data_IF_665375188155
#
_entry.id   IF_665375188155
#
_cell.length_a   1.000
_cell.length_b   1.000
_cell.length_c   1.000
_cell.angle_alpha   90.00
_cell.angle_beta   90.00
_cell.angle_gamma   90.00
#
_symmetry.space_group_name_H-M   'P 1'
#
loop_
_entity.id
_entity.type
_entity.pdbx_description
1 polymer ?
#
# COMPACT_ATOMS: atom_id res chain seq x y z
N UNK A 1 -26.52 -0.87 19.15
CA UNK A 1 -26.72 -0.88 18.06
C UNK A 1 -26.39 -2.63 17.84
N UNK A 2 -27.63 -2.55 16.79
CA UNK A 2 -27.85 -4.00 16.09
C UNK A 2 -26.91 -4.68 15.73
N UNK A 3 -26.75 -5.82 15.16
CA UNK A 3 -25.63 -6.57 14.28
C UNK A 3 -25.63 -6.11 13.02
N UNK A 4 -27.03 -5.64 12.20
CA UNK A 4 -27.10 -5.13 10.94
C UNK A 4 -26.72 -3.66 10.90
N UNK A 5 -26.90 -2.76 12.00
CA UNK A 5 -26.01 -1.78 11.54
C UNK A 5 -24.47 -1.32 12.05
N UNK A 6 -24.17 -2.48 12.99
CA UNK A 6 -22.58 -2.22 12.81
C UNK A 6 -21.88 -2.72 11.67
N UNK A 7 -22.85 -4.02 10.97
CA UNK A 7 -22.55 -4.53 9.42
C UNK A 7 -22.06 -3.35 8.10
N UNK A 8 -23.27 -2.61 8.47
CA UNK A 8 -23.62 -1.41 7.44
C UNK A 8 -22.74 -0.29 8.23
N UNK A 9 -22.31 0.12 9.15
CA UNK A 9 -21.58 1.42 9.59
C UNK A 9 -20.09 0.96 9.00
N UNK A 10 -19.21 -0.72 9.32
CA UNK A 10 -17.67 -1.05 9.07
C UNK A 10 -18.05 -0.97 7.59
N UNK A 11 -19.20 -1.34 6.41
CA UNK A 11 -18.91 -1.79 5.54
C UNK A 11 -18.65 0.00 4.62
N UNK A 12 -19.45 0.83 4.89
CA UNK A 12 -19.05 2.04 4.97
C UNK A 12 -17.93 2.92 5.32
N UNK A 13 -17.82 2.69 6.42
CA UNK A 13 -16.18 2.85 6.81
C UNK A 13 -14.72 2.51 5.84
N UNK A 14 -15.15 0.96 5.67
CA UNK A 14 -14.20 0.53 4.77
C UNK A 14 -14.35 0.79 3.17
N UNK A 15 -15.55 1.31 2.79
CA UNK A 15 -15.55 2.23 1.91
C UNK A 15 -14.96 3.63 1.21
N UNK A 16 -15.37 4.48 1.88
CA UNK A 16 -14.90 5.25 2.52
C UNK A 16 -13.31 5.51 2.58
N UNK A 17 -12.70 4.79 3.10
CA UNK A 17 -11.26 4.64 3.19
C UNK A 17 -10.65 4.08 1.62
N UNK A 18 -11.02 3.20 1.12
CA UNK A 18 -11.03 2.63 -0.25
C UNK A 18 -10.95 3.95 -1.44
N UNK A 19 -12.50 4.74 -1.67
CA UNK A 19 -12.03 5.79 -2.01
C UNK A 19 -10.98 6.33 -1.91
N UNK A 20 -11.25 7.29 -0.68
CA UNK A 20 -10.01 8.64 -0.29
C UNK A 20 -8.49 7.75 -0.38
N UNK A 21 -8.71 6.30 -0.55
CA UNK A 21 -6.78 5.97 -0.95
C UNK A 21 -6.79 5.87 -2.54
N UNK A 22 -7.86 5.61 -3.58
CA UNK A 22 -7.60 5.73 -4.93
C UNK A 22 -7.85 7.23 -5.36
N UNK A 23 -8.66 8.13 -4.50
CA UNK A 23 -8.26 9.70 -5.06
C UNK A 23 -6.64 9.76 -4.59
N UNK A 24 -6.18 9.64 -4.02
CA UNK A 24 -4.73 9.80 -3.01
C UNK A 24 -3.90 9.20 -4.68
N UNK A 25 -4.00 7.91 -4.79
CA UNK A 25 -3.18 7.66 -6.05
C UNK A 25 -3.15 8.05 -6.74
N UNK A 26 -4.21 8.84 -7.49
CA UNK A 26 -4.77 9.57 -8.89
C UNK A 26 -3.88 10.94 -8.78
N UNK A 27 -4.61 11.63 -7.47
CA UNK A 27 -3.55 12.64 -7.07
C UNK A 27 -1.93 13.18 -7.21
N UNK A 28 -1.56 12.04 -6.88
CA UNK A 28 -0.30 11.76 -6.36
C UNK A 28 0.62 10.38 -6.94
N UNK A 29 0.80 10.77 -8.54
CA UNK A 29 1.02 9.06 -9.41
C UNK A 29 3.15 9.37 -9.14
N UNK A 30 3.61 10.43 -9.16
CA UNK A 30 5.26 10.17 -8.49
C UNK A 30 5.51 10.19 -7.34
N UNK A 31 4.55 9.70 -6.43
CA UNK A 31 4.61 9.04 -4.88
C UNK A 31 4.37 7.56 -5.20
N UNK A 32 3.16 7.43 -5.85
CA UNK A 32 3.12 5.69 -6.32
C UNK A 32 4.31 5.45 -7.27
N UNK A 33 4.85 5.68 -8.36
CA UNK A 33 5.82 5.06 -9.39
C UNK A 33 7.14 5.23 -8.59
N UNK A 34 7.49 5.98 -6.95
CA UNK A 34 8.32 5.81 -6.23
C UNK A 34 8.28 4.64 -5.74
N UNK A 35 7.07 4.61 -4.76
CA UNK A 35 6.73 2.93 -4.39
C UNK A 35 6.75 2.03 -5.51
N UNK A 36 6.62 1.82 -6.83
CA UNK A 36 6.75 0.83 -7.32
C UNK A 36 8.21 0.88 -7.82
N UNK A 37 9.11 2.17 -8.26
CA UNK A 37 10.23 1.46 -8.35
C UNK A 37 11.18 1.09 -7.15
N UNK A 38 11.01 1.52 -5.98
CA UNK A 38 11.34 0.79 -5.05
C UNK A 38 10.89 -1.07 -4.76
N UNK A 39 10.15 -0.83 -5.28
CA UNK A 39 9.45 -3.23 -5.14
C UNK A 39 10.77 -3.39 -6.09
N UNK A 40 9.99 -2.71 -7.68
CA UNK A 40 11.05 -3.22 -8.93
C UNK A 40 12.26 -3.58 -8.43
N UNK A 41 13.34 -2.87 -7.87
CA UNK A 41 14.70 -2.84 -7.60
C UNK A 41 14.30 -3.78 -6.12
N UNK A 42 13.82 -4.46 -5.62
CA UNK A 42 13.68 -5.10 -4.48
C UNK A 42 13.37 -6.47 -4.67
N UNK A 43 12.35 -6.41 -5.99
CA UNK A 43 11.97 -7.68 -6.98
C UNK A 43 13.25 -8.55 -8.12
N UNK A 44 14.13 -7.08 -8.27
CA UNK A 44 15.24 -7.45 -9.52
C UNK A 44 15.88 -9.28 -9.16
N UNK A 45 15.91 -9.74 -10.25
CA UNK A 45 16.96 -11.16 -10.32
C UNK A 45 16.09 -12.25 -9.34
N UNK A 46 14.37 -12.19 -8.89
CA UNK A 46 13.72 -12.81 -8.19
C UNK A 46 13.19 -14.23 -9.50
N UNK A 47 13.27 -15.44 -9.15
CA UNK A 47 12.19 -15.95 -9.98
C UNK A 47 10.91 -15.83 -9.96
N UNK A 48 10.06 -15.00 -10.80
CA UNK A 48 8.81 -14.90 -10.57
C UNK A 48 8.02 -16.39 -10.85
N UNK A 49 6.89 -16.88 -10.30
CA UNK A 49 6.36 -18.17 -10.26
C UNK A 49 5.57 -18.28 -11.79
N UNK A 50 6.32 -19.44 -12.58
CA UNK A 50 5.87 -19.41 -13.56
C UNK A 50 4.32 -19.90 -13.98
N UNK A 51 3.79 -20.31 -12.65
CA UNK A 51 2.52 -20.91 -12.92
C UNK A 51 1.37 -20.26 -11.84
N UNK A 52 -0.01 -20.11 -12.36
CA UNK A 52 -1.09 -19.10 -11.25
C UNK A 52 -1.38 -19.96 -9.75
N UNK A 53 -0.61 -20.99 -9.42
CA UNK A 53 -0.99 -21.73 -8.48
C UNK A 53 -0.39 -21.63 -6.95
N UNK A 54 0.93 -20.73 -7.41
CA UNK A 54 2.02 -20.17 -6.56
C UNK A 54 1.90 -18.66 -6.57
N UNK A 55 0.90 -17.98 -7.52
CA UNK A 55 0.58 -16.10 -7.60
C UNK A 55 0.89 -15.65 -5.73
N UNK A 56 -0.88 -16.16 -5.51
CA UNK A 56 -0.61 -15.62 -4.06
C UNK A 56 0.05 -15.84 -3.42
N UNK A 57 0.23 -16.66 -3.28
CA UNK A 57 1.26 -16.79 -1.79
C UNK A 57 2.87 -16.29 -2.21
N UNK A 58 2.96 -16.25 -3.09
CA UNK A 58 4.36 -15.57 -3.67
C UNK A 58 3.83 -14.24 -3.77
N UNK A 59 3.12 -13.17 -4.23
CA UNK A 59 2.56 -12.03 -3.37
C UNK A 59 2.42 -11.97 -2.28
N UNK A 60 1.55 -12.28 -1.26
CA UNK A 60 1.65 -12.58 0.34
C UNK A 60 3.37 -12.38 0.87
N UNK A 61 4.27 -13.39 0.54
CA UNK A 61 5.72 -13.65 0.94
C UNK A 61 6.38 -12.75 0.30
N UNK A 62 5.82 -11.82 -0.52
CA UNK A 62 6.64 -10.46 -1.08
C UNK A 62 6.44 -9.48 -0.27
N UNK A 63 4.74 -9.23 -0.24
CA UNK A 63 4.25 -8.10 1.09
C UNK A 63 5.08 -8.02 2.34
N UNK A 64 4.58 -9.47 3.04
CA UNK A 64 5.19 -9.70 4.02
C UNK A 64 7.02 -9.28 4.17
N UNK A 65 7.49 -9.34 3.03
CA UNK A 65 8.83 -8.95 3.24
C UNK A 65 9.44 -7.95 2.99
N UNK A 66 7.92 -7.18 2.04
CA UNK A 66 9.24 -5.83 1.65
C UNK A 66 8.14 -4.66 2.39
N UNK A 67 7.19 -4.78 3.01
CA UNK A 67 6.33 -3.97 3.75
C UNK A 67 6.92 -3.04 5.11
N UNK A 68 8.02 -4.10 5.58
CA UNK A 68 8.69 -3.69 6.61
C UNK A 68 9.64 -2.65 6.00
N UNK A 69 10.66 -3.19 4.91
CA UNK A 69 11.41 -3.01 3.99
C UNK A 69 11.24 -0.65 3.75
N UNK A 70 9.56 -1.04 3.39
CA UNK A 70 9.32 0.62 2.43
C UNK A 70 8.98 1.23 3.63
N UNK A 71 8.66 0.66 5.07
CA UNK A 71 8.98 1.49 6.26
C UNK A 71 9.83 2.52 6.22
N UNK A 72 10.83 1.48 6.14
CA UNK A 72 12.76 2.03 6.38
C UNK A 72 12.50 2.71 5.89
N UNK A 73 12.26 2.79 4.75
CA UNK A 73 13.11 3.43 3.16
C UNK A 73 12.35 4.71 3.20
N UNK A 74 13.69 6.26 3.05
CA UNK A 74 12.99 7.36 3.39
C UNK A 74 11.98 7.71 2.46
N UNK A 75 12.50 7.23 0.81
CA UNK A 75 11.17 7.39 0.18
C UNK A 75 10.17 7.26 -0.11
N UNK A 76 9.77 6.24 0.27
CA UNK A 76 8.70 5.53 0.09
C UNK A 76 7.56 6.22 1.25
N UNK A 77 8.41 6.49 2.64
CA UNK A 77 7.93 7.15 3.66
C UNK A 77 7.45 8.51 3.30
N UNK A 78 8.26 9.43 2.45
CA UNK A 78 7.91 10.57 2.35
C UNK A 78 6.68 10.28 1.40
N UNK A 79 6.98 9.40 0.34
CA UNK A 79 5.89 9.24 -0.96
C UNK A 79 4.32 9.00 0.13
N UNK A 80 4.37 8.68 1.09
CA UNK A 80 3.24 7.78 1.70
C UNK A 80 2.84 9.10 2.41
N UNK A 81 3.65 9.92 2.85
CA UNK A 81 3.12 10.79 3.81
C UNK A 81 2.84 12.17 3.36
N UNK A 82 3.72 12.51 1.86
CA UNK A 82 2.66 13.33 0.48
C UNK A 82 1.45 12.98 0.17
N UNK A 83 1.06 11.81 -0.04
CA UNK A 83 -0.50 11.43 -0.03
C UNK A 83 -1.32 12.06 0.64
N UNK A 84 -0.54 11.54 2.04
CA UNK A 84 -1.91 11.44 3.61
C UNK A 84 -1.55 13.00 3.90
N UNK A 85 -0.38 14.12 3.83
CA UNK A 85 -0.96 15.54 3.72
C UNK A 85 -1.80 16.13 2.85
N UNK A 86 -1.89 15.30 1.98
CA UNK A 86 -3.13 16.01 0.81
C UNK A 86 -4.35 16.57 1.59
N UNK A 87 -4.76 16.05 2.54
CA UNK A 87 -5.98 16.14 3.68
C UNK A 87 -5.65 16.91 4.38
N UNK A 88 -4.55 17.62 4.55
CA UNK A 88 -4.80 18.80 5.60
C UNK A 88 -4.46 17.96 7.50
N UNK A 89 -3.98 17.00 7.08
CA UNK A 89 -3.92 15.59 7.89
C UNK A 89 -2.33 15.82 8.98
N UNK A 90 -2.45 16.24 10.20
CA UNK A 90 -1.36 16.02 10.77
C UNK A 90 -0.28 14.44 10.73
N UNK A 91 0.62 14.40 10.51
CA UNK A 91 1.53 13.32 10.70
C UNK A 91 0.62 11.69 11.47
N UNK A 92 0.01 11.18 10.79
CA UNK A 92 -0.85 10.08 11.30
C UNK A 92 -0.10 9.18 12.39
N UNK A 93 1.38 8.71 12.40
CA UNK A 93 2.27 8.18 13.24
C UNK A 93 2.59 9.22 14.36
N UNK A 94 2.61 10.16 14.57
CA UNK A 94 2.78 11.18 15.79
C UNK A 94 1.80 11.35 16.99
N UNK A 95 0.55 10.48 16.81
CA UNK A 95 -0.47 10.87 17.80
C UNK A 95 -0.55 9.76 19.06
N UNK A 96 -0.24 9.47 20.39
CA UNK A 96 -0.03 8.70 21.37
C UNK A 96 -1.56 8.71 21.67
N UNK A 97 -2.32 7.28 21.57
CA UNK A 97 -3.73 6.91 21.58
C UNK A 97 -4.82 7.84 23.05
N UNK A 98 -5.81 7.74 22.83
CA UNK A 98 -6.46 8.22 23.70
C UNK A 98 -7.48 7.12 24.20
N UNK A 99 -7.12 5.92 23.94
CA UNK A 99 -7.98 4.67 24.49
C UNK A 99 -7.30 3.58 24.64
N UNK A 100 -7.05 2.89 25.34
CA UNK A 100 -6.08 1.89 26.25
C UNK A 100 -6.11 0.17 25.38
N UNK A 101 -7.87 0.33 25.01
CA UNK A 101 -8.32 -0.99 24.41
C UNK A 101 -7.84 -1.25 22.77
N UNK A 102 -7.80 -0.45 22.19
CA UNK A 102 -7.31 -0.09 20.95
C UNK A 102 -5.97 0.94 20.29
N UNK A 103 -5.37 -0.41 19.76
CA UNK A 103 -3.86 -0.45 19.26
C UNK A 103 -3.49 0.86 18.66
N UNK A 104 -4.51 0.89 17.37
CA UNK A 104 -4.80 1.87 16.09
C UNK A 104 -6.19 2.29 16.20
N UNK A 105 -6.07 3.85 16.07
CA UNK A 105 -6.46 4.63 15.89
C UNK A 105 -7.40 5.09 14.19
N UNK A 106 -7.91 5.77 14.09
CA UNK A 106 -8.56 5.70 12.49
C UNK A 106 -7.50 6.38 11.19
N UNK A 107 -6.67 7.36 12.09
CA UNK A 107 -6.30 7.78 11.32
C UNK A 107 -4.53 7.48 11.09
N UNK A 108 -4.22 6.39 12.16
CA UNK A 108 -3.21 5.14 11.75
C UNK A 108 -3.86 4.10 10.73
N UNK A 109 -4.92 4.15 11.13
CA UNK A 109 -5.57 2.69 10.66
C UNK A 109 -5.85 2.97 8.95
N UNK A 110 -6.19 4.80 8.67
CA UNK A 110 -6.15 5.03 7.29
C UNK A 110 -4.22 4.77 6.68
N UNK A 111 -3.65 5.58 7.48
CA UNK A 111 -1.91 5.65 7.20
C UNK A 111 -1.60 4.20 6.26
N UNK A 112 -1.80 3.16 7.21
CA UNK A 112 -1.40 1.78 7.08
C UNK A 112 -2.71 0.85 5.89
N UNK A 113 -3.65 1.13 5.95
CA UNK A 113 -4.12 0.79 4.86
C UNK A 113 -3.74 1.68 2.97
N UNK A 114 -3.54 3.17 3.33
CA UNK A 114 -2.89 3.71 2.04
C UNK A 114 -1.24 3.01 2.07
N UNK A 115 -0.38 3.02 2.80
CA UNK A 115 0.68 2.34 2.44
C UNK A 115 0.83 0.65 1.99
N UNK A 116 -0.12 -0.40 2.88
CA UNK A 116 -0.40 -1.38 2.17
C UNK A 116 -0.89 -1.67 1.38
N UNK A 117 -1.81 -0.55 0.69
CA UNK A 117 -2.52 -0.64 -0.20
C UNK A 117 -1.54 -0.42 -1.60
N UNK A 118 -0.79 0.70 -1.44
CA UNK A 118 -0.07 0.96 -2.06
C UNK A 118 1.15 -0.20 -2.65
N UNK A 119 2.12 -0.58 -1.52
CA UNK A 119 2.58 -1.37 -1.84
C UNK A 119 2.16 -3.41 -2.44
N UNK A 120 0.93 -2.94 -2.58
CA UNK A 120 0.12 -4.17 -3.02
C UNK A 120 -0.01 -4.53 -4.29
N UNK A 121 0.03 -3.31 -4.80
CA UNK A 121 -0.90 -2.66 -5.95
C UNK A 121 0.92 -2.49 -6.76
N UNK A 122 1.83 -2.10 -6.50
CA UNK A 122 2.83 -1.81 -6.80
C UNK A 122 3.55 -3.28 -7.31
N UNK A 123 3.74 -4.28 -6.20
CA UNK A 123 3.47 -5.58 -5.77
C UNK A 123 3.18 -6.55 -7.66
N UNK A 124 1.52 -6.56 -7.49
CA UNK A 124 0.67 -6.88 -8.14
C UNK A 124 1.35 -6.48 -9.94
N UNK A 125 1.64 -4.54 -9.59
CA UNK A 125 1.82 -4.41 -11.26
C UNK A 125 3.21 -4.51 -11.81
N UNK A 126 4.06 -4.54 -10.74
CA UNK A 126 5.44 -5.20 -10.97
C UNK A 126 5.55 -6.70 -11.68
N UNK A 127 4.64 -7.37 -10.65
CA UNK A 127 4.38 -8.57 -11.22
C UNK A 127 3.78 -9.30 -12.96
N UNK A 128 3.00 -8.45 -12.99
CA UNK A 128 2.09 -8.40 -14.09
C UNK A 128 3.15 -8.12 -15.45
N UNK A 129 4.35 -7.36 -14.66
CA UNK A 129 5.35 -6.62 -16.15
C UNK A 129 4.73 -4.99 -16.40
N UNK A 130 3.92 -5.02 -16.05
CA UNK A 130 3.25 -2.83 -15.78
C UNK A 130 4.01 -2.04 -15.67
N UNK A 131 5.03 -2.24 -14.62
CA UNK A 131 6.19 -1.51 -13.97
C UNK A 131 6.41 -0.24 -15.13
N UNK A 132 6.70 -0.67 -15.74
CA UNK A 132 7.52 0.33 -16.93
C UNK A 132 9.47 -0.35 -17.53
N UNK A 133 9.96 -1.37 -16.72
CA UNK A 133 11.51 -1.78 -16.61
C UNK A 133 11.13 -3.20 -17.16
N UNK A 134 10.18 -3.81 -17.15
CA UNK A 134 10.25 -5.34 -17.82
C UNK A 134 10.17 -4.69 -19.61
N UNK A 135 10.07 -3.86 -20.27
CA UNK A 135 9.45 -3.79 -21.56
C UNK A 135 11.28 -3.93 -22.59
N UNK A 136 11.89 -3.12 -22.03
CA UNK A 136 13.01 -3.68 -22.34
C UNK A 136 13.96 -4.58 -22.20
N UNK A 137 13.19 -5.78 -21.58
CA UNK A 137 14.44 -6.72 -21.47
C UNK A 137 13.72 -8.14 -22.50
N UNK A 138 12.49 -8.02 -23.09
CA UNK A 138 12.07 -8.81 -24.41
C UNK A 138 12.54 -8.99 -25.95
N UNK A 139 13.41 -8.13 -26.17
CA UNK A 139 14.07 -7.54 -27.28
C UNK A 139 15.26 -8.23 -27.58
N UNK A 140 16.10 -9.02 -26.49
CA UNK A 140 17.28 -9.31 -26.62
C UNK A 140 17.49 -11.38 -26.53
#
# INVERSE_FOLDING_TARGET
>A
MDQAEVSAHLSRKMTEMAVACGKRFQGYPEDVAAIAAFVEAEMKGQELPGAARDRDTFVAATFERLYPKMLASETCRQAVQNMIAADGGENPFSHHDSNPQYRINTELADALYLSGSALMGSILMVTAGESGGSIAQREH
#
